data_IF_798975458541
#
_entry.id   IF_798975458541
#
_cell.length_a   1.000
_cell.length_b   1.000
_cell.length_c   1.000
_cell.angle_alpha   90.00
_cell.angle_beta   90.00
_cell.angle_gamma   90.00
#
_symmetry.space_group_name_H-M   'P 1'
#
loop_
_entity.id
_entity.type
_entity.pdbx_description
1 polymer ?
#
# COMPACT_ATOMS: atom_id res chain seq x y z
N UNK A 1 -15.63 -55.73 18.26
CA UNK A 1 -15.08 -57.04 19.12
C UNK A 1 -13.37 -57.10 18.19
N UNK A 2 -12.53 -57.18 18.84
CA UNK A 2 -10.93 -57.07 18.18
C UNK A 2 -11.18 -58.43 17.92
N UNK A 3 -10.27 -58.38 16.35
CA UNK A 3 -9.84 -59.69 15.77
C UNK A 3 -9.49 -60.30 16.63
N UNK A 4 -8.35 -60.23 17.93
CA UNK A 4 -8.26 -61.12 18.78
C UNK A 4 -8.94 -61.99 19.45
N UNK A 5 -10.26 -61.58 19.64
CA UNK A 5 -11.63 -61.76 20.56
C UNK A 5 -12.31 -62.89 19.58
N UNK A 6 -12.15 -62.59 17.76
CA UNK A 6 -12.69 -63.10 17.43
C UNK A 6 -12.12 -64.57 17.08
N UNK A 7 -10.66 -64.41 17.04
CA UNK A 7 -9.84 -65.63 16.34
C UNK A 7 -9.85 -66.33 18.36
N UNK A 8 -9.27 -65.52 19.03
CA UNK A 8 -9.71 -66.64 20.37
C UNK A 8 -10.88 -67.75 20.65
N UNK A 9 -11.97 -66.86 19.95
CA UNK A 9 -13.60 -67.84 19.85
C UNK A 9 -13.43 -68.71 18.88
N UNK A 10 -12.93 -68.59 17.54
CA UNK A 10 -12.81 -69.35 16.78
C UNK A 10 -11.57 -70.28 16.95
N UNK A 11 -10.68 -70.18 17.74
CA UNK A 11 -9.84 -71.36 18.34
C UNK A 11 -10.27 -72.32 19.53
N UNK A 12 -11.58 -71.69 19.71
CA UNK A 12 -12.06 -72.27 21.30
C UNK A 12 -13.04 -73.46 20.58
N UNK A 13 -13.85 -72.70 19.57
CA UNK A 13 -14.83 -73.48 18.83
C UNK A 13 -14.21 -75.00 17.93
N UNK A 14 -12.89 -74.43 16.95
CA UNK A 14 -12.22 -75.65 16.94
C UNK A 14 -11.55 -76.65 17.90
N UNK A 15 -11.34 -76.28 19.03
CA UNK A 15 -10.78 -76.92 19.96
C UNK A 15 -11.79 -77.69 20.50
N UNK A 16 -12.93 -77.33 20.29
CA UNK A 16 -14.25 -77.91 21.04
C UNK A 16 -14.72 -78.94 20.37
N UNK A 17 -14.68 -79.20 18.72
CA UNK A 17 -14.46 -79.76 17.70
C UNK A 17 -13.64 -81.07 17.70
N UNK A 18 -12.44 -80.52 17.74
CA UNK A 18 -11.40 -81.54 17.30
C UNK A 18 -11.90 -82.17 19.10
N UNK A 19 -11.68 -81.65 20.01
CA UNK A 19 -12.05 -82.70 21.64
C UNK A 19 -13.57 -83.43 21.38
N UNK A 20 -14.12 -83.16 20.96
CA UNK A 20 -15.32 -83.82 20.53
C UNK A 20 -14.98 -85.33 19.46
N UNK A 21 -14.33 -85.30 18.46
CA UNK A 21 -13.72 -86.22 17.84
C UNK A 21 -12.76 -87.62 18.65
N UNK A 22 -12.09 -86.61 19.80
CA UNK A 22 -10.92 -87.67 20.40
C UNK A 22 -12.04 -88.23 21.57
N UNK A 23 -13.22 -87.82 22.27
CA UNK A 23 -13.95 -88.85 22.80
C UNK A 23 -14.85 -89.25 22.11
N UNK A 24 -15.14 -89.83 21.33
CA UNK A 24 -15.97 -90.75 20.30
C UNK A 24 -15.19 -91.78 20.18
N UNK A 25 -13.68 -91.65 19.72
CA UNK A 25 -12.56 -92.67 19.00
C UNK A 25 -12.20 -93.27 20.03
N UNK A 26 -12.19 -92.89 21.49
CA UNK A 26 -11.14 -93.51 22.10
C UNK A 26 -12.07 -94.97 22.78
N UNK A 27 -13.24 -95.17 22.14
CA UNK A 27 -13.95 -96.20 22.44
C UNK A 27 -14.18 -97.20 21.04
N UNK A 28 -13.02 -97.11 20.48
CA UNK A 28 -12.81 -98.22 19.18
C UNK A 28 -11.42 -98.50 18.65
N UNK A 29 -10.80 -99.45 18.99
CA UNK A 29 -9.32 -100.07 18.50
C UNK A 29 -8.50 -99.22 19.17
N UNK A 30 -6.88 -99.88 18.98
CA UNK A 30 -5.79 -99.48 19.40
C UNK A 30 -4.67 -99.38 17.88
N UNK A 31 -5.40 -99.04 16.83
CA UNK A 31 -4.62 -99.16 16.05
C UNK A 31 -5.41 -97.56 15.01
N UNK A 32 -6.37 -97.29 15.24
CA UNK A 32 -7.06 -95.83 15.25
C UNK A 32 -6.20 -94.82 16.19
N UNK A 33 -6.10 -95.56 17.30
CA UNK A 33 -4.97 -94.43 18.19
C UNK A 33 -4.15 -93.76 17.65
N UNK A 34 -3.04 -94.55 17.36
CA UNK A 34 -1.98 -94.22 16.68
C UNK A 34 -2.59 -93.27 15.61
N UNK A 35 -3.33 -93.59 14.35
CA UNK A 35 -4.10 -92.95 13.34
C UNK A 35 -3.97 -91.09 13.77
N UNK A 36 -5.15 -91.83 14.81
CA UNK A 36 -5.81 -90.10 15.47
C UNK A 36 -4.71 -89.33 16.43
N UNK A 37 -4.01 -89.43 16.65
CA UNK A 37 -2.72 -89.20 17.30
C UNK A 37 -1.65 -87.83 16.18
N UNK A 38 -1.54 -89.25 15.05
CA UNK A 38 -1.12 -88.43 14.05
C UNK A 38 -2.15 -87.37 13.75
N UNK A 39 -3.00 -87.55 13.25
CA UNK A 39 -3.91 -86.59 12.65
C UNK A 39 -3.76 -85.17 13.41
N UNK A 40 -3.90 -85.00 14.90
CA UNK A 40 -4.12 -84.60 15.72
C UNK A 40 -2.70 -83.58 15.85
N UNK A 41 -1.66 -83.98 15.97
CA UNK A 41 -0.14 -83.75 15.76
C UNK A 41 0.23 -82.88 14.50
N UNK A 42 -0.63 -83.67 13.26
CA UNK A 42 -0.39 -82.82 11.86
C UNK A 42 -1.81 -81.66 12.05
N UNK A 43 -2.40 -81.70 12.29
CA UNK A 43 -3.68 -80.10 12.42
C UNK A 43 -3.29 -79.26 13.32
N UNK A 44 -2.18 -79.66 14.54
CA UNK A 44 -1.79 -78.65 15.39
C UNK A 44 -0.25 -78.17 14.69
N UNK A 45 0.82 -79.10 13.48
CA UNK A 45 1.42 -78.11 13.00
C UNK A 45 0.39 -77.31 12.34
N UNK A 46 -0.02 -77.86 11.42
CA UNK A 46 -0.49 -76.58 10.23
C UNK A 46 -1.33 -75.28 11.04
N UNK A 47 -1.77 -76.20 11.98
CA UNK A 47 -2.57 -74.37 12.86
C UNK A 47 -1.19 -73.53 13.51
N UNK A 48 -0.34 -73.99 13.33
CA UNK A 48 0.82 -73.43 14.42
C UNK A 48 1.43 -72.77 12.97
N UNK A 49 2.06 -73.35 11.82
CA UNK A 49 2.74 -72.79 10.54
C UNK A 49 1.56 -71.35 10.04
N UNK A 50 0.05 -72.27 10.30
CA UNK A 50 -0.88 -71.03 9.73
C UNK A 50 -0.81 -70.14 10.55
N UNK A 51 -0.71 -69.75 11.99
CA UNK A 51 -0.21 -69.00 13.28
C UNK A 51 0.58 -68.29 12.43
N UNK A 52 1.96 -69.03 12.56
CA UNK A 52 3.11 -68.16 12.00
C UNK A 52 3.25 -67.73 10.98
N UNK A 53 2.58 -67.52 9.98
CA UNK A 53 2.28 -66.80 8.35
C UNK A 53 1.35 -65.81 8.90
N UNK A 54 0.28 -66.21 9.69
CA UNK A 54 -0.79 -64.80 9.68
C UNK A 54 0.20 -64.02 10.88
N UNK A 55 1.23 -64.23 11.84
CA UNK A 55 2.15 -63.44 12.56
C UNK A 55 3.18 -62.86 11.73
N UNK A 56 3.44 -63.43 10.88
CA UNK A 56 4.90 -62.66 10.17
C UNK A 56 4.10 -61.33 9.10
N UNK A 57 2.82 -62.07 8.40
CA UNK A 57 2.07 -61.59 6.89
C UNK A 57 1.45 -60.70 7.60
N UNK A 58 0.72 -60.35 8.56
CA UNK A 58 -0.32 -59.82 8.98
C UNK A 58 -0.16 -58.84 9.91
N UNK A 59 0.35 -59.42 11.31
CA UNK A 59 0.69 -58.35 12.06
C UNK A 59 1.93 -57.65 12.12
N UNK A 60 3.09 -57.72 11.50
CA UNK A 60 4.17 -57.31 11.49
C UNK A 60 3.38 -55.78 10.29
N UNK A 61 3.00 -56.35 9.63
CA UNK A 61 1.72 -54.82 8.22
C UNK A 61 1.02 -54.01 9.33
N UNK A 62 0.99 -54.44 10.27
CA UNK A 62 -0.28 -53.58 10.98
C UNK A 62 1.42 -52.65 12.02
N UNK A 63 1.98 -52.93 12.80
CA UNK A 63 2.87 -52.79 12.94
C UNK A 63 3.79 -51.09 12.52
N UNK A 64 3.77 -51.58 11.54
CA UNK A 64 4.86 -50.88 10.29
C UNK A 64 3.97 -49.23 10.05
N UNK A 65 2.64 -50.02 9.78
CA UNK A 65 1.94 -48.91 9.10
C UNK A 65 1.59 -48.04 10.64
N UNK A 66 1.66 -48.38 12.17
CA UNK A 66 1.64 -47.73 13.21
C UNK A 66 2.38 -46.85 13.08
N UNK A 67 3.76 -47.57 13.51
CA UNK A 67 4.97 -46.67 13.59
C UNK A 67 5.24 -45.45 12.50
N UNK A 68 4.90 -45.58 11.15
CA UNK A 68 4.46 -44.92 10.16
C UNK A 68 3.84 -44.05 10.16
N UNK A 69 2.07 -43.94 10.92
CA UNK A 69 1.38 -43.05 11.19
C UNK A 69 2.00 -42.23 12.34
N UNK A 70 2.81 -43.15 13.20
CA UNK A 70 2.93 -41.76 14.67
C UNK A 70 4.58 -40.77 14.13
N UNK A 71 5.19 -41.46 12.78
CA UNK A 71 6.22 -40.74 12.31
C UNK A 71 5.37 -39.46 11.35
N UNK A 72 4.59 -39.96 10.92
CA UNK A 72 3.56 -38.49 9.83
C UNK A 72 2.85 -37.61 10.98
N UNK A 73 2.29 -38.08 12.26
CA UNK A 73 2.08 -37.16 12.95
C UNK A 73 3.01 -36.40 13.82
N UNK A 74 4.78 -36.94 13.89
CA UNK A 74 5.89 -36.36 13.94
C UNK A 74 6.42 -35.40 12.71
N UNK A 75 5.84 -35.34 12.32
CA UNK A 75 6.67 -34.71 10.89
C UNK A 75 7.60 -35.36 10.09
N UNK A 76 7.32 -36.88 10.17
CA UNK A 76 9.25 -37.26 9.63
C UNK A 76 8.97 -38.13 8.17
N UNK A 77 9.90 -38.13 7.79
CA UNK A 77 9.70 -38.59 5.84
C UNK A 77 10.00 -40.15 6.49
N UNK A 78 9.28 -40.76 5.93
CA UNK A 78 9.84 -42.38 5.62
C UNK A 78 10.61 -42.58 4.89
N UNK A 79 11.86 -43.09 5.18
CA UNK A 79 13.08 -43.53 4.28
C UNK A 79 13.09 -44.65 3.12
N UNK A 80 13.57 -44.30 2.22
CA UNK A 80 12.97 -45.34 0.80
C UNK A 80 13.12 -46.94 1.38
N UNK A 81 14.89 -46.82 2.60
CA UNK A 81 15.26 -48.22 2.59
C UNK A 81 14.27 -49.31 3.59
N UNK A 82 13.19 -48.24 4.10
CA UNK A 82 12.01 -49.00 4.64
C UNK A 82 11.07 -49.87 3.88
N UNK A 83 10.89 -48.82 2.98
CA UNK A 83 9.86 -49.54 1.93
C UNK A 83 10.25 -50.60 0.59
N UNK A 84 11.83 -50.18 0.49
CA UNK A 84 12.37 -51.33 -0.15
C UNK A 84 12.11 -52.72 0.55
N UNK A 85 12.70 -53.03 1.82
CA UNK A 85 12.46 -54.19 2.88
C UNK A 85 11.20 -54.64 2.82
N UNK A 86 10.17 -53.71 2.83
CA UNK A 86 8.84 -54.05 2.79
C UNK A 86 8.21 -55.24 2.05
N UNK A 87 7.38 -56.20 2.61
CA UNK A 87 6.91 -57.30 1.25
C UNK A 87 6.17 -56.89 0.03
N UNK A 88 6.15 -57.71 -0.57
CA UNK A 88 5.54 -57.01 -1.96
C UNK A 88 3.73 -56.60 -1.94
N UNK A 89 3.19 -57.00 -0.84
CA UNK A 89 1.55 -56.90 -0.51
C UNK A 89 1.61 -56.22 0.23
N UNK A 90 2.66 -55.14 0.70
CA UNK A 90 2.88 -53.98 1.62
C UNK A 90 3.11 -52.92 0.89
N UNK A 91 4.02 -53.06 0.23
CA UNK A 91 4.44 -51.55 -0.95
C UNK A 91 3.49 -51.13 -1.22
N UNK A 92 2.18 -50.69 -1.65
CA UNK A 92 1.18 -50.18 -2.32
C UNK A 92 1.25 -49.10 -1.45
N UNK A 93 0.48 -49.59 -0.11
CA UNK A 93 0.03 -48.89 1.10
C UNK A 93 1.32 -47.52 1.81
N UNK A 94 2.01 -48.68 1.67
CA UNK A 94 3.62 -47.86 2.74
C UNK A 94 3.91 -46.80 1.13
N UNK A 95 4.05 -46.81 0.22
CA UNK A 95 4.04 -45.79 -1.10
C UNK A 95 3.11 -44.48 -0.80
N UNK A 96 2.27 -45.12 -0.55
CA UNK A 96 0.96 -43.98 -0.07
C UNK A 96 0.89 -43.52 1.00
N UNK A 97 1.54 -43.88 1.91
CA UNK A 97 2.07 -43.22 2.99
C UNK A 97 2.99 -42.24 3.31
N UNK A 98 3.71 -42.44 2.52
CA UNK A 98 5.03 -41.97 1.84
C UNK A 98 4.67 -40.57 0.86
N UNK A 99 3.51 -40.59 0.48
CA UNK A 99 3.45 -39.89 -0.17
C UNK A 99 2.46 -38.94 -0.12
N UNK A 100 1.35 -39.33 1.16
CA UNK A 100 0.83 -38.19 1.94
C UNK A 100 2.27 -37.64 2.91
N UNK A 101 3.23 -38.00 3.32
CA UNK A 101 3.59 -37.39 4.37
C UNK A 101 4.82 -36.31 3.46
N UNK A 102 5.05 -36.47 2.29
CA UNK A 102 5.86 -35.83 1.64
C UNK A 102 4.96 -34.66 1.12
N UNK A 103 3.81 -35.03 0.76
CA UNK A 103 2.81 -33.64 0.80
C UNK A 103 2.28 -33.11 2.02
N UNK A 104 2.33 -33.88 2.93
CA UNK A 104 2.02 -32.88 3.85
C UNK A 104 3.15 -32.15 4.63
N UNK A 105 4.32 -32.73 4.59
CA UNK A 105 5.52 -31.97 4.89
C UNK A 105 5.40 -30.47 3.95
N UNK A 106 5.62 -30.78 2.87
CA UNK A 106 5.09 -29.55 1.59
C UNK A 106 4.58 -28.39 2.25
N UNK A 107 2.91 -28.97 2.85
CA UNK A 107 2.49 -28.02 3.15
C UNK A 107 2.85 -27.18 4.64
N UNK A 108 3.10 -27.48 5.10
CA UNK A 108 3.48 -27.08 6.44
C UNK A 108 5.33 -26.40 6.20
N UNK A 109 5.62 -26.87 5.49
CA UNK A 109 7.07 -25.74 4.73
C UNK A 109 6.19 -24.35 3.98
N UNK A 110 5.40 -24.78 3.36
CA UNK A 110 4.55 -23.58 2.35
C UNK A 110 3.95 -22.74 3.54
N UNK A 111 3.25 -22.99 4.47
CA UNK A 111 2.67 -22.56 5.42
C UNK A 111 3.65 -21.82 6.21
N UNK A 112 4.64 -21.85 6.48
CA UNK A 112 5.62 -21.66 7.50
C UNK A 112 6.25 -20.58 6.29
N UNK A 113 6.98 -20.75 5.06
CA UNK A 113 7.48 -19.65 4.31
C UNK A 113 6.68 -18.55 3.92
N UNK A 114 5.49 -18.27 3.85
CA UNK A 114 4.07 -17.58 4.13
C UNK A 114 4.21 -16.86 5.10
N UNK A 115 4.60 -17.68 6.22
CA UNK A 115 4.51 -16.64 7.84
C UNK A 115 5.48 -15.93 7.96
N UNK A 116 6.17 -16.37 7.49
CA UNK A 116 7.72 -15.71 7.08
C UNK A 116 7.60 -14.41 5.76
N UNK A 117 6.80 -14.42 5.21
CA UNK A 117 6.56 -13.27 4.49
C UNK A 117 7.25 -13.93 2.92
N UNK A 118 7.82 -15.17 3.14
CA UNK A 118 8.43 -15.41 1.63
C UNK A 118 7.01 -16.12 0.94
N UNK A 119 6.69 -15.44 -0.16
CA UNK A 119 5.48 -16.14 -1.17
C UNK A 119 6.10 -16.74 -2.63
N UNK A 120 7.55 -17.03 -2.58
CA UNK A 120 8.12 -17.30 -3.61
C UNK A 120 8.03 -18.57 -3.85
N UNK A 121 7.94 -19.55 -3.08
CA UNK A 121 7.69 -21.38 -3.00
C UNK A 121 7.28 -21.66 -3.79
N UNK A 122 7.40 -22.88 -4.63
CA UNK A 122 6.57 -23.76 -5.30
C UNK A 122 5.84 -24.75 -4.99
N UNK A 123 4.90 -25.48 -5.53
CA UNK A 123 4.52 -26.63 -4.73
C UNK A 123 5.31 -27.51 -5.63
N UNK A 124 5.77 -28.40 -5.78
CA UNK A 124 6.51 -29.66 -6.20
C UNK A 124 5.77 -31.18 -6.16
N UNK A 125 5.18 -31.28 -4.74
CA UNK A 125 4.38 -32.83 -4.75
C UNK A 125 2.57 -32.48 -4.67
N UNK A 126 2.34 -31.34 -4.07
CA UNK A 126 1.08 -31.08 -4.26
C UNK A 126 0.53 -30.47 -5.40
N UNK A 127 -1.06 -31.01 -5.65
CA UNK A 127 -1.60 -30.10 -7.49
C UNK A 127 -2.02 -28.83 -7.07
N UNK A 128 -1.36 -27.99 -7.96
CA UNK A 128 -1.47 -26.50 -7.40
C UNK A 128 -3.53 -26.00 -7.88
N UNK A 129 -3.79 -27.08 -8.65
CA UNK A 129 -5.51 -27.02 -9.41
C UNK A 129 -5.96 -27.55 -8.87
N UNK A 130 -5.96 -29.01 -7.30
CA UNK A 130 -6.90 -29.21 -6.62
C UNK A 130 -7.02 -29.18 -5.76
N UNK A 131 -7.90 -29.97 -4.27
CA UNK A 131 -7.61 -30.11 -3.06
C UNK A 131 -6.70 -29.38 -2.40
N UNK A 132 -5.95 -30.12 -1.25
CA UNK A 132 -5.18 -28.86 -0.57
C UNK A 132 -4.47 -27.97 -1.02
N UNK A 133 -3.73 -28.11 -2.54
CA UNK A 133 -2.96 -27.78 -3.12
C UNK A 133 -3.57 -26.45 -3.40
N UNK A 134 -4.55 -26.51 -4.00
CA UNK A 134 -5.33 -25.29 -4.55
C UNK A 134 -6.03 -24.19 -3.41
N UNK A 135 -5.76 -24.22 -2.79
CA UNK A 135 -6.14 -23.95 -1.00
C UNK A 135 -5.00 -23.01 -1.24
N UNK A 136 -4.43 -23.95 -0.61
CA UNK A 136 -3.00 -23.22 -0.06
C UNK A 136 -1.94 -22.15 -0.65
N UNK A 137 -2.63 -22.42 -2.09
CA UNK A 137 -2.18 -21.14 -3.34
C UNK A 137 -3.00 -20.32 -3.31
N UNK A 138 -4.05 -20.21 -3.43
CA UNK A 138 -5.32 -18.96 -2.89
C UNK A 138 -4.96 -18.27 -2.08
N UNK A 139 -4.60 -18.93 -0.72
CA UNK A 139 -4.00 -18.71 0.34
C UNK A 139 -2.89 -17.50 0.50
N UNK A 140 -1.92 -18.39 -0.09
CA UNK A 140 -0.57 -17.42 -0.69
C UNK A 140 -0.90 -15.99 -0.94
N UNK A 141 -1.87 -16.56 -2.28
CA UNK A 141 -2.07 -15.14 -3.60
C UNK A 141 -2.87 -14.05 -2.69
N UNK A 142 -3.88 -14.34 -1.64
CA UNK A 142 -4.11 -13.76 -1.00
C UNK A 142 -3.52 -12.86 0.17
N UNK A 143 -3.09 -13.52 0.75
CA UNK A 143 -1.93 -13.01 1.83
C UNK A 143 -1.18 -12.16 1.33
N UNK A 144 -0.48 -12.58 0.03
CA UNK A 144 0.56 -11.61 -0.77
C UNK A 144 -0.35 -10.32 -0.85
N UNK A 145 -1.15 -10.26 -1.33
CA UNK A 145 -1.99 -8.90 -1.94
C UNK A 145 -2.43 -8.04 -0.74
N UNK A 146 -2.85 -8.84 0.54
CA UNK A 146 -2.97 -8.10 1.21
C UNK A 146 -1.57 -7.58 2.04
N UNK A 147 -0.48 -8.27 2.31
CA UNK A 147 0.68 -7.83 2.52
C UNK A 147 0.90 -6.34 1.63
N UNK A 148 1.00 -6.95 0.11
CA UNK A 148 1.27 -5.59 -0.83
C UNK A 148 0.54 -4.37 -0.20
N UNK A 149 -0.90 -4.54 -0.13
CA UNK A 149 -1.96 -3.64 0.11
C UNK A 149 -1.27 -2.75 1.18
N UNK A 150 -0.64 -3.56 2.11
CA UNK A 150 -0.63 -2.90 3.42
C UNK A 150 0.56 -1.84 3.32
N UNK A 151 1.51 -2.73 2.55
CA UNK A 151 3.19 -1.51 2.35
C UNK A 151 2.40 -0.81 1.52
N UNK A 152 1.82 -0.74 0.67
CA UNK A 152 1.09 0.60 -0.33
C UNK A 152 0.84 1.78 0.87
N UNK A 153 -0.36 0.93 1.96
CA UNK A 153 -0.80 1.99 2.89
C UNK A 153 0.13 2.15 3.31
N UNK A 154 0.77 1.85 4.31
CA UNK A 154 2.12 2.58 4.93
C UNK A 154 2.71 3.60 4.59
N UNK A 155 3.70 3.26 3.13
CA UNK A 155 3.73 3.98 2.22
C UNK A 155 2.79 5.57 2.19
N UNK A 156 1.97 4.81 1.37
CA UNK A 156 0.79 6.74 1.35
C UNK A 156 0.80 6.94 2.97
N UNK A 157 0.29 6.40 4.19
CA UNK A 157 0.12 7.04 5.17
C UNK A 157 1.32 7.69 6.09
N UNK A 158 2.51 7.40 5.67
CA UNK A 158 4.02 7.74 6.28
C UNK A 158 4.50 9.29 5.35
N UNK A 159 3.72 8.99 3.89
CA UNK A 159 4.38 10.33 3.11
C UNK A 159 3.24 11.30 3.50
N UNK A 160 2.02 11.17 3.92
CA UNK A 160 1.17 11.89 3.73
C UNK A 160 1.45 12.95 5.28
N UNK A 161 1.85 12.24 6.14
CA UNK A 161 2.34 12.69 7.78
C UNK A 161 3.63 13.23 7.64
N UNK A 162 4.68 12.87 6.84
CA UNK A 162 5.69 14.14 6.45
C UNK A 162 5.32 15.35 5.47
N UNK A 163 4.10 15.18 5.20
CA UNK A 163 4.06 16.41 4.02
C UNK A 163 3.33 17.22 5.14
N UNK A 164 2.09 16.75 6.18
CA UNK A 164 1.57 17.63 6.90
C UNK A 164 2.20 18.09 8.11
N UNK A 165 3.09 17.38 8.16
CA UNK A 165 4.40 18.03 9.28
C UNK A 165 5.24 19.17 8.29
N UNK A 166 5.98 19.04 7.54
CA UNK A 166 6.62 19.79 6.90
C UNK A 166 5.78 21.05 6.40
N UNK A 167 4.35 21.13 5.93
CA UNK A 167 3.72 22.22 5.48
C UNK A 167 2.91 23.13 7.16
N UNK A 168 2.83 22.03 8.36
CA UNK A 168 2.95 22.51 9.57
C UNK A 168 4.07 23.32 10.10
N UNK A 169 5.11 23.03 9.82
CA UNK A 169 6.41 23.89 10.25
C UNK A 169 6.79 24.74 9.27
N UNK A 170 6.01 25.39 8.35
CA UNK A 170 6.78 26.24 7.26
C UNK A 170 5.07 27.28 6.89
N UNK A 171 4.66 27.23 7.62
CA UNK A 171 3.52 28.05 7.56
C UNK A 171 3.31 29.60 7.35
N UNK A 172 4.67 29.88 7.92
CA UNK A 172 4.79 31.50 8.13
C UNK A 172 5.92 31.90 6.96
N UNK A 173 6.60 30.61 6.59
CA UNK A 173 7.38 30.83 5.20
C UNK A 173 6.67 31.59 4.12
N UNK A 174 7.65 31.94 2.68
CA UNK A 174 7.51 32.34 1.72
C UNK A 174 6.72 31.38 0.68
N UNK A 175 6.07 31.62 0.04
CA UNK A 175 5.12 30.36 -1.16
C UNK A 175 5.99 29.93 -1.78
N UNK A 176 7.00 30.27 -2.17
CA UNK A 176 8.38 30.08 -3.00
C UNK A 176 9.10 28.91 -2.57
N UNK A 177 8.98 29.44 -1.07
CA UNK A 177 10.07 28.31 -0.17
C UNK A 177 9.21 26.97 0.27
N UNK A 178 8.39 27.46 0.70
CA UNK A 178 7.52 26.31 0.53
C UNK A 178 6.86 25.35 -0.48
N UNK A 179 6.74 25.88 -1.20
CA UNK A 179 6.38 25.06 -2.66
C UNK A 179 7.83 24.60 -3.41
N UNK A 180 8.77 25.13 -2.64
CA UNK A 180 10.30 24.50 -3.01
C UNK A 180 10.63 22.94 -2.17
N UNK A 181 10.25 23.27 -0.97
CA UNK A 181 10.55 22.32 -0.26
C UNK A 181 9.52 21.09 -0.43
N UNK A 182 7.91 21.52 -0.62
CA UNK A 182 7.27 20.30 -1.05
C UNK A 182 7.38 19.58 -2.49
N UNK A 183 8.09 20.46 -3.28
CA UNK A 183 7.98 19.53 -4.79
C UNK A 183 9.57 19.41 -4.75
N UNK A 184 10.20 19.55 -4.15
CA UNK A 184 11.66 18.60 -3.57
C UNK A 184 11.26 17.06 -3.05
N UNK A 185 10.77 17.45 -2.13
CA UNK A 185 10.34 15.86 -1.35
C UNK A 185 9.53 15.15 -1.77
N UNK A 186 8.11 15.70 -2.72
CA UNK A 186 7.34 14.53 -3.33
C UNK A 186 8.20 14.22 -4.51
N UNK A 187 8.87 14.70 -5.47
CA UNK A 187 9.71 14.48 -6.69
C UNK A 187 10.53 13.04 -5.82
N UNK A 188 10.99 13.54 -4.98
CA UNK A 188 11.78 11.88 -4.42
C UNK A 188 10.86 10.99 -3.74
N UNK A 189 9.72 11.17 -3.13
CA UNK A 189 8.97 10.15 -2.40
C UNK A 189 8.76 9.54 -3.37
N UNK A 190 7.75 10.34 -4.68
CA UNK A 190 7.07 9.13 -5.67
C UNK A 190 8.16 8.64 -6.76
N UNK A 191 9.43 9.49 -6.49
CA UNK A 191 10.33 8.38 -7.43
C UNK A 191 10.65 9.55 -8.66
N UNK A 192 9.97 10.37 -8.84
CA UNK A 192 9.60 11.42 -10.16
C UNK A 192 10.98 12.21 -10.61
N UNK A 193 11.37 12.64 -11.72
CA UNK A 193 12.91 13.27 -12.55
C UNK A 193 12.41 14.83 -12.00
N UNK A 194 11.43 15.04 -12.07
CA UNK A 194 10.84 16.75 -12.10
C UNK A 194 9.78 17.07 -11.89
N UNK A 195 9.79 18.66 -11.12
CA UNK A 195 8.21 18.83 -10.46
C UNK A 195 8.27 20.19 -10.38
N UNK A 196 6.57 20.76 -10.75
CA UNK A 196 6.83 22.09 -10.88
C UNK A 196 5.19 22.55 -9.65
N UNK A 197 5.60 23.42 -8.77
CA UNK A 197 4.22 24.08 -8.25
C UNK A 197 3.85 25.61 -8.94
N UNK A 198 2.42 25.20 -9.70
CA UNK A 198 1.79 26.53 -10.09
C UNK A 198 0.82 27.18 -9.29
N UNK A 199 0.59 28.79 -9.34
CA UNK A 199 -0.02 29.03 -8.04
C UNK A 199 -1.03 30.27 -8.96
N UNK A 200 -2.55 30.35 -9.13
CA UNK A 200 -3.35 31.40 -9.40
C UNK A 200 -3.37 32.49 -8.57
N UNK A 201 -2.85 33.65 -9.43
CA UNK A 201 -2.34 35.22 -9.07
C UNK A 201 -3.89 35.49 -9.41
N UNK A 202 -4.67 35.73 -8.65
CA UNK A 202 -6.17 36.58 -8.88
C UNK A 202 -5.64 37.79 -9.20
N UNK A 203 -5.13 38.67 -8.79
CA UNK A 203 -4.75 39.81 -8.78
C UNK A 203 -4.34 40.74 -9.99
N UNK A 204 -3.71 39.54 -10.89
CA UNK A 204 -3.10 40.11 -11.95
C UNK A 204 -4.10 40.48 -12.77
N UNK A 205 -4.18 42.24 -13.41
CA UNK A 205 -4.86 42.75 -14.56
C UNK A 205 -3.72 42.65 -15.33
N UNK A 206 -5.32 42.35 -16.51
CA UNK A 206 -6.86 42.56 -16.76
C UNK A 206 -7.40 41.39 -16.95
N UNK A 207 -6.40 39.95 -16.16
CA UNK A 207 -6.94 38.54 -16.33
C UNK A 207 -6.10 37.95 -15.12
N UNK A 208 -6.61 36.70 -14.22
CA UNK A 208 -5.82 35.96 -13.86
C UNK A 208 -4.76 35.61 -14.28
N UNK A 209 -3.86 34.91 -13.83
CA UNK A 209 -2.52 34.68 -14.68
C UNK A 209 -1.86 33.17 -13.67
N UNK A 210 -1.41 32.36 -14.03
CA UNK A 210 -0.68 31.13 -13.32
C UNK A 210 0.48 31.13 -13.16
N UNK A 211 1.64 31.10 -11.94
CA UNK A 211 2.62 31.35 -11.75
C UNK A 211 3.12 30.42 -11.40
N UNK A 212 4.53 29.76 -12.09
CA UNK A 212 5.44 28.82 -11.58
C UNK A 212 5.79 29.53 -9.59
N UNK A 213 5.64 28.87 -9.20
CA UNK A 213 6.72 29.27 -7.24
C UNK A 213 7.39 28.66 -6.87
N UNK A 214 7.64 27.26 -7.79
CA UNK A 214 8.93 26.97 -7.73
C UNK A 214 8.91 25.70 -8.60
N UNK A 215 10.05 25.28 -8.77
CA UNK A 215 9.98 23.92 -9.30
C UNK A 215 11.87 23.07 -8.77
N UNK A 216 11.51 21.71 -9.28
CA UNK A 216 12.91 21.06 -8.68
C UNK A 216 13.49 20.21 -9.85
N UNK A 217 14.37 19.96 -10.48
CA UNK A 217 14.95 19.33 -11.44
C UNK A 217 14.72 19.95 -12.89
N UNK A 218 14.38 21.15 -12.75
CA UNK A 218 13.58 21.82 -14.04
C UNK A 218 14.48 22.60 -14.65
N UNK A 219 14.41 22.47 -15.84
CA UNK A 219 15.82 23.18 -16.88
C UNK A 219 15.87 24.81 -16.78
N UNK A 220 16.60 25.39 -16.09
CA UNK A 220 17.19 26.91 -16.12
C UNK A 220 16.15 27.59 -17.29
N UNK A 221 16.06 27.03 -18.31
CA UNK A 221 15.58 27.78 -19.89
C UNK A 221 14.19 28.09 -19.73
N UNK A 222 13.36 27.13 -18.64
CA UNK A 222 11.92 27.39 -18.79
C UNK A 222 11.35 27.92 -17.22
N UNK A 223 12.22 28.01 -16.53
CA UNK A 223 11.87 28.94 -15.43
C UNK A 223 11.99 30.61 -15.87
N UNK A 224 11.86 30.69 -16.80
CA UNK A 224 12.15 32.05 -17.36
C UNK A 224 10.93 32.24 -18.05
N UNK A 225 9.60 31.63 -18.03
CA UNK A 225 8.55 32.03 -17.90
C UNK A 225 7.51 31.68 -17.22
N UNK A 226 7.88 32.67 -16.23
CA UNK A 226 6.87 33.21 -14.59
C UNK A 226 5.52 32.81 -14.94
N UNK A 227 4.62 33.02 -15.71
CA UNK A 227 3.42 32.91 -15.69
C UNK A 227 2.90 33.10 -17.30
N UNK A 228 1.84 32.47 -17.18
CA UNK A 228 0.91 32.08 -18.32
C UNK A 228 -0.33 32.05 -17.92
N UNK A 229 -1.16 32.11 -19.47
CA UNK A 229 -2.76 32.60 -19.12
C UNK A 229 -3.55 30.62 -18.42
N UNK A 230 -4.61 31.00 -17.62
CA UNK A 230 -5.12 30.42 -16.98
C UNK A 230 -5.72 28.79 -18.32
N UNK A 231 -5.96 29.51 -19.44
CA UNK A 231 -6.40 28.68 -20.27
C UNK A 231 -5.12 27.79 -21.14
N UNK A 232 -3.76 27.78 -21.08
CA UNK A 232 -2.64 27.37 -21.94
C UNK A 232 -2.40 25.85 -20.86
N UNK A 233 -2.00 25.23 -21.83
CA UNK A 233 -1.34 23.98 -21.99
C UNK A 233 -2.36 22.77 -21.06
N UNK A 234 -1.38 21.89 -20.12
CA UNK A 234 -1.95 21.12 -19.18
C UNK A 234 -2.53 21.54 -18.04
N UNK A 235 -1.86 22.72 -17.72
CA UNK A 235 -1.75 23.31 -16.63
C UNK A 235 -3.66 24.42 -16.48
N UNK A 236 -3.24 24.14 -17.41
CA UNK A 236 -4.50 24.99 -17.17
C UNK A 236 -5.91 24.14 -17.83
N UNK A 237 -5.68 23.23 -18.23
CA UNK A 237 -6.88 22.28 -18.37
C UNK A 237 -6.80 21.64 -17.14
N UNK A 238 -5.98 21.32 -16.14
CA UNK A 238 -6.14 20.97 -15.12
C UNK A 238 -7.00 21.95 -13.87
N UNK A 239 -6.43 23.24 -14.58
CA UNK A 239 -7.04 24.30 -13.37
C UNK A 239 -8.85 24.37 -13.89
N UNK A 240 -9.29 23.94 -15.50
CA UNK A 240 -10.48 24.22 -15.27
C UNK A 240 -11.41 22.93 -15.30
N UNK A 241 -10.85 21.70 -15.56
CA UNK A 241 -11.33 20.02 -15.05
C UNK A 241 -11.44 20.28 -13.44
N UNK A 242 -10.65 20.82 -12.49
CA UNK A 242 -10.05 20.78 -10.94
C UNK A 242 -10.16 19.36 -10.77
N UNK A 243 -9.55 18.59 -11.54
CA UNK A 243 -9.65 17.14 -11.48
C UNK A 243 -8.31 16.64 -12.21
N UNK A 244 -7.82 15.56 -10.96
CA UNK A 244 -6.27 14.94 -11.60
C UNK A 244 -6.07 14.39 -13.15
N UNK A 245 -5.29 15.13 -13.92
CA UNK A 245 -4.44 14.59 -15.25
C UNK A 245 -3.79 13.65 -14.88
N UNK A 246 -3.92 12.35 -15.31
CA UNK A 246 -2.74 11.47 -15.65
C UNK A 246 -2.34 11.04 -17.22
N UNK A 247 -0.70 11.43 -17.07
CA UNK A 247 -0.70 10.97 -18.96
C UNK A 247 -0.04 9.81 -19.17
N UNK A 248 -0.06 8.54 -19.90
CA UNK A 248 1.36 7.75 -19.89
C UNK A 248 1.77 7.61 -21.20
N UNK A 249 1.25 8.12 -21.91
CA UNK A 249 1.42 7.91 -23.32
C UNK A 249 1.81 9.37 -24.07
N UNK A 250 3.17 10.30 -23.83
CA UNK A 250 3.24 11.61 -24.22
C UNK A 250 3.84 11.95 -25.77
N UNK A 251 3.40 12.45 -26.33
CA UNK A 251 3.25 13.10 -27.93
C UNK A 251 4.92 13.30 -27.70
N UNK A 252 5.74 13.16 -28.47
CA UNK A 252 7.50 13.29 -28.91
C UNK A 252 7.50 14.94 -29.07
N UNK A 253 6.33 16.04 -28.59
CA UNK A 253 6.49 17.17 -28.94
C UNK A 253 6.36 17.98 -27.65
N UNK A 254 5.47 17.48 -26.82
CA UNK A 254 5.30 18.00 -25.72
C UNK A 254 6.23 18.79 -24.62
N UNK A 255 6.89 17.98 -23.91
CA UNK A 255 7.78 18.35 -22.69
C UNK A 255 9.25 17.43 -22.71
N UNK A 256 10.18 17.84 -22.68
CA UNK A 256 11.03 17.50 -22.78
C UNK A 256 11.92 17.66 -21.29
N UNK A 257 12.51 16.36 -20.45
CA UNK A 257 13.47 16.55 -19.39
C UNK A 257 15.09 16.92 -20.02
N UNK A 258 15.27 18.00 -19.65
CA UNK A 258 17.08 18.07 -19.56
C UNK A 258 17.60 17.62 -18.44
N UNK A 259 18.76 16.91 -19.02
CA UNK A 259 19.81 16.58 -18.03
C UNK A 259 20.85 17.28 -18.55
N UNK A 260 21.94 17.68 -17.76
CA UNK A 260 22.98 17.82 -18.09
C UNK A 260 24.42 16.47 -19.32
N UNK A 261 23.51 15.60 -19.42
CA UNK A 261 23.69 15.19 -20.34
C UNK A 261 23.02 14.62 -21.68
N UNK A 262 21.78 15.00 -21.79
CA UNK A 262 20.92 15.21 -23.12
C UNK A 262 19.31 15.74 -22.85
N UNK A 263 18.63 15.42 -23.26
CA UNK A 263 17.20 15.92 -23.37
C UNK A 263 16.20 14.41 -23.42
N UNK A 264 14.99 14.03 -22.69
CA UNK A 264 14.62 12.75 -23.13
C UNK A 264 13.35 13.07 -23.06
N UNK A 265 12.14 12.24 -23.30
CA UNK A 265 11.01 12.68 -23.54
C UNK A 265 10.37 12.12 -22.12
N UNK A 266 9.94 12.37 -20.92
CA UNK A 266 9.11 11.66 -19.88
C UNK A 266 8.26 10.60 -20.68
N UNK A 267 7.93 9.72 -19.35
CA UNK A 267 7.15 8.16 -19.51
C UNK A 267 5.57 8.70 -19.15
N UNK A 268 5.56 9.64 -18.40
CA UNK A 268 4.64 10.19 -17.97
C UNK A 268 4.07 11.23 -16.89
N UNK A 269 3.42 11.70 -16.85
CA UNK A 269 3.02 13.30 -16.00
C UNK A 269 1.49 13.16 -15.52
N UNK A 270 1.78 13.71 -14.16
CA UNK A 270 0.84 13.68 -13.59
C UNK A 270 0.80 15.49 -13.15
N UNK A 271 -0.80 15.77 -13.22
CA UNK A 271 -1.70 17.26 -12.67
C UNK A 271 -2.60 16.85 -11.66
N UNK A 272 -1.70 17.62 -10.13
CA UNK A 272 -3.16 17.50 -9.22
C UNK A 272 -3.32 18.72 -8.60
N UNK A 273 -4.59 19.21 -8.87
CA UNK A 273 -5.22 20.49 -8.59
C UNK A 273 -4.52 20.59 -7.03
N UNK A 274 -4.25 21.98 -6.72
CA UNK A 274 -4.24 22.67 -5.49
C UNK A 274 -5.20 23.00 -5.28
N UNK A 275 -6.44 22.79 -4.20
CA UNK A 275 -7.37 23.17 -3.94
C UNK A 275 -7.93 23.03 -2.76
N UNK A 276 -8.97 23.84 -2.40
CA UNK A 276 -9.54 24.00 -0.46
C UNK A 276 -10.67 23.61 -0.81
N UNK A 277 -11.74 22.70 -0.86
CA UNK A 277 -13.14 22.32 -1.09
C UNK A 277 -13.27 22.64 -2.61
N UNK A 278 -14.26 23.46 -3.04
CA UNK A 278 -14.21 23.67 -4.64
C UNK A 278 -13.43 24.70 -5.49
N UNK A 279 -12.56 25.15 -4.51
CA UNK A 279 -12.05 26.74 -4.71
C UNK A 279 -10.47 25.96 -5.18
N UNK A 280 -10.13 26.24 -6.57
CA UNK A 280 -8.79 25.97 -7.00
C UNK A 280 -7.75 27.39 -6.43
N UNK A 281 -6.57 26.77 -6.43
CA UNK A 281 -5.20 27.77 -5.97
C UNK A 281 -4.62 27.48 -6.85
N UNK A 282 -4.25 26.55 -7.69
CA UNK A 282 -2.94 26.15 -8.39
C UNK A 282 -2.76 24.66 -8.92
N UNK A 283 -1.66 24.36 -9.89
CA UNK A 283 -1.84 22.47 -9.73
C UNK A 283 0.14 22.32 -9.55
N UNK A 284 0.07 21.23 -9.36
CA UNK A 284 1.29 20.21 -8.69
C UNK A 284 1.51 19.83 -10.15
N UNK A 285 2.31 19.75 -10.64
CA UNK A 285 2.95 18.70 -12.14
C UNK A 285 4.01 18.06 -11.31
N UNK A 286 4.35 16.96 -12.22
CA UNK A 286 5.32 16.12 -11.46
C UNK A 286 5.61 15.37 -12.97
N UNK A 287 6.34 14.90 -13.69
CA UNK A 287 7.03 14.00 -14.61
C UNK A 287 8.16 13.58 -14.42
N UNK A 288 8.02 11.60 -15.10
CA UNK A 288 8.49 10.87 -14.59
C UNK A 288 8.65 9.76 -15.81
N UNK A 289 10.25 9.29 -16.14
CA UNK A 289 10.27 8.26 -16.85
C UNK A 289 10.03 6.41 -16.43
N UNK A 290 9.18 6.65 -15.48
CA UNK A 290 8.17 5.45 -15.00
C UNK A 290 7.12 6.10 -14.87
N UNK A 291 6.03 4.94 -15.08
CA UNK A 291 4.37 5.50 -14.77
C UNK A 291 4.08 5.18 -13.39
N UNK A 292 3.50 6.01 -12.73
CA UNK A 292 3.35 6.03 -11.47
C UNK A 292 2.30 5.11 -11.22
N UNK A 293 2.45 4.32 -10.04
CA UNK A 293 1.10 3.80 -9.42
C UNK A 293 0.15 3.95 -9.32
N UNK A 294 -1.07 3.23 -9.07
CA UNK A 294 -2.36 3.60 -8.62
C UNK A 294 -2.07 4.74 -6.85
N UNK A 295 -1.34 4.04 -6.05
CA UNK A 295 -1.54 4.89 -4.54
C UNK A 295 -0.18 5.82 -5.03
N UNK A 296 0.08 6.08 -5.73
CA UNK A 296 1.17 7.07 -6.11
C UNK A 296 0.64 8.14 -6.39
N UNK A 297 -0.22 8.11 -7.24
CA UNK A 297 -1.77 9.02 -8.07
C UNK A 297 -2.69 9.65 -6.81
N UNK A 298 -2.78 8.65 -5.91
CA UNK A 298 -4.05 9.13 -5.05
C UNK A 298 -2.89 9.88 -3.98
N UNK A 299 -1.99 9.71 -3.57
CA UNK A 299 -1.25 10.07 -2.56
C UNK A 299 -0.95 11.48 -2.98
N UNK A 300 -0.37 11.29 -4.34
CA UNK A 300 0.16 12.73 -4.84
C UNK A 300 -1.50 14.38 -5.08
N UNK A 301 -2.71 13.57 -5.30
CA UNK A 301 -4.08 14.35 -5.01
C UNK A 301 -3.94 14.32 -3.67
N UNK A 302 -3.68 13.95 -2.63
CA UNK A 302 -4.01 14.11 -1.72
C UNK A 302 -3.27 15.42 -0.81
N UNK A 303 -1.90 14.87 -0.99
CA UNK A 303 -0.60 15.98 -0.60
C UNK A 303 -1.23 17.25 -0.93
N UNK A 304 -1.27 17.49 -2.65
CA UNK A 304 -1.48 18.60 -3.61
C UNK A 304 -3.05 19.18 -2.70
N UNK A 305 -3.54 18.64 -2.33
CA UNK A 305 -4.96 19.26 -1.63
C UNK A 305 -4.53 19.75 -0.54
N UNK A 306 -3.38 19.12 0.72
CA UNK A 306 -2.90 19.53 1.70
C UNK A 306 -2.03 21.22 1.66
N UNK A 307 -1.50 20.73 0.44
CA UNK A 307 -0.60 21.73 -0.09
C UNK A 307 -1.86 23.49 -0.08
N UNK A 308 -3.19 23.14 -0.79
CA UNK A 308 -4.32 24.16 -0.99
C UNK A 308 -4.66 24.79 -0.16
N UNK A 309 -4.85 24.78 1.95
CA UNK A 309 -4.87 24.96 2.85
C UNK A 309 -3.47 26.30 3.03
N UNK A 310 -2.19 25.80 2.67
CA UNK A 310 -1.72 26.71 3.00
C UNK A 310 -1.31 27.90 2.07
N UNK A 311 -1.68 27.31 0.82
CA UNK A 311 -1.52 28.10 -0.12
C UNK A 311 -2.70 29.03 0.22
N UNK A 312 -4.02 28.60 0.36
CA UNK A 312 -4.90 29.62 0.83
C UNK A 312 -4.98 30.54 1.78
N UNK A 313 -4.30 29.84 2.86
CA UNK A 313 -3.83 30.92 4.15
C UNK A 313 -2.77 32.35 3.79
N UNK A 314 -1.60 31.19 3.03
CA UNK A 314 -0.45 32.93 2.54
C UNK A 314 -1.06 33.31 1.45
N UNK A 315 -2.08 33.02 0.55
CA UNK A 315 -2.50 34.26 -0.46
C UNK A 315 -3.52 35.75 0.41
N UNK A 316 -4.18 34.65 1.77
CA UNK A 316 -5.25 35.74 2.19
C UNK A 316 -4.35 36.38 3.43
N UNK A 317 -3.18 36.26 3.41
CA UNK A 317 -2.21 36.50 4.90
C UNK A 317 -1.45 37.82 3.91
N UNK A 318 -1.42 37.67 2.40
CA UNK A 318 -0.54 38.98 1.65
C UNK A 318 -1.82 39.69 1.10
N UNK A 319 -3.06 39.59 1.10
CA UNK A 319 -3.98 40.49 0.29
C UNK A 319 -4.52 41.40 1.64
N UNK A 320 -4.49 40.13 3.20
CA UNK A 320 -5.01 41.50 4.58
C UNK A 320 -3.46 42.18 4.39
N UNK A 321 -2.19 42.22 4.18
CA UNK A 321 -1.12 43.16 4.60
C UNK A 321 -1.26 44.13 3.19
N UNK A 322 -1.64 43.64 2.08
CA UNK A 322 -1.49 44.77 0.65
C UNK A 322 -2.74 45.54 1.37
N UNK A 323 -3.73 44.95 1.54
CA UNK A 323 -5.28 46.07 1.91
C UNK A 323 -4.67 46.61 3.06
N UNK A 324 -4.34 46.79 4.02
CA UNK A 324 -3.32 47.18 5.21
C UNK A 324 -2.00 48.54 4.72
N UNK A 325 -1.53 47.97 3.76
CA UNK A 325 -0.54 48.83 3.70
C UNK A 325 -1.08 50.31 2.28
N UNK A 326 -2.04 49.56 1.82
CA UNK A 326 -3.31 50.57 0.93
C UNK A 326 -4.00 51.47 2.16
N UNK A 327 -4.80 50.98 3.06
CA UNK A 327 -5.44 51.88 3.72
C UNK A 327 -4.26 53.12 4.48
N UNK A 328 -3.30 52.52 5.21
CA UNK A 328 -2.31 53.24 5.41
C UNK A 328 -1.66 54.54 4.93
N UNK A 329 -1.47 54.08 3.34
CA UNK A 329 -1.07 55.07 2.37
C UNK A 329 -1.97 56.02 2.13
N UNK A 330 -3.58 55.38 1.82
CA UNK A 330 -4.24 56.47 1.85
C UNK A 330 -5.05 57.75 3.04
N UNK A 331 -4.70 57.03 4.32
CA UNK A 331 -4.72 57.96 5.46
C UNK A 331 -3.08 58.97 5.43
N UNK A 332 -2.54 58.51 5.08
CA UNK A 332 -1.33 59.80 4.83
C UNK A 332 -1.18 60.37 4.01
N UNK A 333 -2.29 60.74 3.19
CA UNK A 333 -2.63 61.31 1.68
C UNK A 333 -3.51 61.77 2.24
N UNK A 334 -4.52 61.58 3.10
CA UNK A 334 -5.80 62.56 3.99
C UNK A 334 -4.89 63.28 4.83
N UNK A 335 -4.43 62.77 5.71
CA UNK A 335 -3.64 63.63 6.59
C UNK A 335 -2.89 65.25 5.69
N UNK A 336 -1.98 64.39 5.11
CA UNK A 336 -1.59 65.77 4.03
C UNK A 336 -2.64 66.72 3.69
N UNK A 337 -3.43 66.32 3.02
CA UNK A 337 -4.66 67.43 2.31
C UNK A 337 -5.54 68.23 3.51
N UNK A 338 -6.11 67.22 4.68
CA UNK A 338 -6.36 68.46 5.76
C UNK A 338 -5.70 69.18 6.43
N UNK A 339 -4.15 68.40 6.16
CA UNK A 339 -3.26 69.88 6.59
C UNK A 339 -3.18 71.10 5.97
N UNK A 340 -3.07 70.63 4.80
CA UNK A 340 -3.10 71.51 3.38
C UNK A 340 -4.34 72.52 3.41
N UNK A 341 -5.38 71.85 3.92
CA UNK A 341 -6.78 72.83 3.92
C UNK A 341 -6.77 73.96 4.62
N UNK A 342 -6.07 73.55 6.27
CA UNK A 342 -5.89 73.83 7.49
C UNK A 342 -5.21 74.39 7.13
N UNK A 343 -4.53 74.84 6.43
CA UNK A 343 -3.18 75.81 6.23
C UNK A 343 -4.09 76.87 4.92
N UNK A 344 -4.53 76.75 4.06
CA UNK A 344 -5.29 77.40 3.44
C UNK A 344 -6.69 78.09 4.00
N UNK A 345 -7.34 77.74 4.80
CA UNK A 345 -8.11 78.23 5.94
C UNK A 345 -7.85 79.09 6.45
N UNK A 346 -6.68 79.00 7.45
CA UNK A 346 -5.82 80.13 8.58
C UNK A 346 -5.39 81.33 7.25
N UNK A 347 -4.84 80.66 5.79
CA UNK A 347 -4.21 81.91 5.31
C UNK A 347 -5.67 82.80 4.39
N UNK A 348 -6.42 82.47 4.31
CA UNK A 348 -7.59 82.91 3.83
C UNK A 348 -8.23 84.17 5.05
N UNK A 349 -8.57 83.25 6.45
CA UNK A 349 -9.00 84.10 7.76
C UNK A 349 -7.52 85.45 7.82
N UNK A 350 -6.62 84.99 7.58
CA UNK A 350 -5.42 86.30 7.53
C UNK A 350 -5.74 87.85 6.83
N UNK A 351 -6.09 86.98 5.43
CA UNK A 351 -6.70 88.06 4.21
C UNK A 351 -7.67 88.42 4.07
N UNK A 352 -8.91 88.09 4.81
CA UNK A 352 -9.55 88.67 5.27
C UNK A 352 -9.33 89.86 6.53
N UNK A 353 -8.84 89.70 7.51
CA UNK A 353 -8.27 90.10 8.37
C UNK A 353 -7.65 91.25 7.85
N UNK A 354 -6.68 91.63 6.79
CA UNK A 354 -5.84 92.24 6.22
C UNK A 354 -6.66 93.27 5.64
N UNK A 355 -7.45 92.28 4.79
CA UNK A 355 -8.57 93.31 3.96
C UNK A 355 -9.82 94.26 4.73
N UNK A 356 -9.95 93.84 5.84
CA UNK A 356 -10.96 94.52 6.93
C UNK A 356 -9.68 95.50 7.68
N UNK A 357 -8.53 95.91 7.94
CA UNK A 357 -7.50 96.48 8.56
C UNK A 357 -7.61 97.80 7.42
N UNK A 358 -6.96 97.59 6.02
CA UNK A 358 -6.81 97.87 4.90
C UNK A 358 -7.82 99.15 4.80
N UNK A 359 -9.24 98.10 4.57
CA UNK A 359 -10.40 99.10 4.48
C UNK A 359 -10.45 100.34 5.55
N UNK A 360 -10.60 99.61 7.04
CA UNK A 360 -10.46 100.73 7.82
C UNK A 360 -9.76 101.94 7.86
N UNK A 361 -8.60 101.78 7.57
CA UNK A 361 -7.41 102.52 7.08
C UNK A 361 -8.28 103.80 6.16
N UNK A 362 -8.71 102.85 4.74
CA UNK A 362 -9.24 103.78 3.60
C UNK A 362 -9.91 104.82 4.09
N UNK A 363 -11.40 104.10 4.84
CA UNK A 363 -12.16 105.16 5.42
C UNK A 363 -11.70 106.18 6.93
N UNK A 364 -10.92 105.91 7.51
CA UNK A 364 -10.46 106.65 8.33
C UNK A 364 -9.37 107.84 7.48
N UNK A 365 -8.56 107.46 6.64
CA UNK A 365 -8.16 108.68 5.84
C UNK A 365 -9.62 109.43 4.85
N UNK A 366 -10.37 108.80 4.36
CA UNK A 366 -11.58 109.89 3.77
C UNK A 366 -12.43 110.40 4.68
N UNK A 367 -12.34 109.59 6.05
CA UNK A 367 -13.06 110.78 6.91
C UNK A 367 -12.13 111.84 6.99
N UNK A 368 -10.71 111.93 7.47
CA UNK A 368 -9.69 113.31 7.51
C UNK A 368 -9.74 114.00 6.35
N UNK A 369 -9.77 113.68 5.24
CA UNK A 369 -10.20 114.53 4.00
C UNK A 369 -11.80 114.83 3.57
N UNK A 370 -12.50 114.66 4.26
CA UNK A 370 -14.00 115.26 4.44
C UNK A 370 -14.32 115.83 5.75
N UNK A 371 -13.33 116.32 6.36
CA UNK A 371 -13.70 117.27 7.63
C UNK A 371 -12.22 118.19 7.57
#
# INVERSE_FOLDING_TARGET
MSFRTQFTILLIILFVLVGGDVIYVALYNEINLFFEISLLLVTLIVIGVLAYVVEQKVFNTFNDMRLISEQLLAGEVLQEEEVEKAIPEQKPALLTLQRLSLEIQEALQFIRKIGERDFSMQLEYLNPQEGLGKSLIEMRQQLQQISEEEVNRNWTVTGITKFSDLLRDNQNAELSEIGYLFIRDLVNHVGANQGAVYIINREANPRPVVECVAAYAYSRRKFLQKTFEMQEGLVGRCIMDNEVIYIDDIPENYIQITSGLGEALPRSIILAPIRVNEVIYGVVELASMKKFAKHEIDFVREVSEDLGSTVANAQINKQTRDLLASTKQIRQELEKKEKMLQELQNRLKTLETDLRTKNAEINSLKKSLNA
#
